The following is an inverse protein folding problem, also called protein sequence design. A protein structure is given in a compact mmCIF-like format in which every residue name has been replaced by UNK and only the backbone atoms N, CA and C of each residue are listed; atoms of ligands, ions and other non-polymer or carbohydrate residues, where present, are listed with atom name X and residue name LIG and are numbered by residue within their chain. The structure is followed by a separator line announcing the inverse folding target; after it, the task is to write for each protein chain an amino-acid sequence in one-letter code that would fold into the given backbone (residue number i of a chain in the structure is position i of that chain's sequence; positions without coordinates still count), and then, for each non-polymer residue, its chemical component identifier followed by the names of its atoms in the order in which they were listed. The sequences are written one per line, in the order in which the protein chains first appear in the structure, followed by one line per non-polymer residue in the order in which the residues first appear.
data_IF_268092452086
#
_entry.id   IF_268092452086
#
_cell.length_a   1.000
_cell.length_b   1.000
_cell.length_c   1.000
_cell.angle_alpha   90.00
_cell.angle_beta   90.00
_cell.angle_gamma   90.00
#
_symmetry.space_group_name_H-M   'P 1'
#
loop_
_entity.id
_entity.type
_entity.pdbx_description
1 polymer ?
#
# COMPACT_ATOMS: atom_id res chain seq x y z
N UNK A 1 -12.97 -15.33 21.49
CA UNK A 1 -13.30 -14.25 20.42
C UNK A 1 -14.36 -14.02 19.54
N UNK A 2 -15.52 -13.44 19.83
CA UNK A 2 -16.97 -13.36 19.12
C UNK A 2 -15.92 -12.39 17.95
N UNK A 3 -17.14 -12.26 17.07
CA UNK A 3 -16.68 -11.23 15.33
C UNK A 3 -16.99 -9.65 16.51
N UNK A 4 -18.29 -9.50 17.04
CA UNK A 4 -18.71 -8.05 17.96
C UNK A 4 -17.23 -7.70 18.12
N UNK A 5 -16.09 -8.39 19.53
CA UNK A 5 -15.40 -7.75 19.81
C UNK A 5 -13.98 -7.78 19.33
N UNK A 6 -13.72 -7.71 18.19
CA UNK A 6 -13.09 -7.54 16.73
C UNK A 6 -13.13 -6.61 16.04
N UNK A 7 -14.58 -6.43 15.49
CA UNK A 7 -15.34 -5.33 14.15
C UNK A 7 -15.97 -4.59 14.73
N UNK A 8 -16.18 -3.16 14.01
CA UNK A 8 -16.83 -2.63 14.74
C UNK A 8 -17.73 -2.30 13.39
N UNK A 9 -18.71 -1.35 13.38
CA UNK A 9 -19.80 -0.87 12.76
C UNK A 9 -19.38 0.41 12.06
N UNK A 10 -18.92 0.52 10.68
CA UNK A 10 -18.69 1.13 9.30
C UNK A 10 -17.25 0.80 8.89
N UNK A 11 -16.71 -0.55 10.15
CA UNK A 11 -15.52 -1.28 9.61
C UNK A 11 -14.83 -1.34 7.94
N UNK A 12 -13.93 -0.94 7.35
CA UNK A 12 -13.79 -0.80 6.01
C UNK A 12 -13.46 -3.24 6.06
N UNK A 13 -13.83 -3.22 4.89
CA UNK A 13 -13.26 -4.77 4.49
C UNK A 13 -13.10 -4.69 2.94
N UNK A 14 -11.93 -5.40 2.41
CA UNK A 14 -11.99 -5.96 1.17
C UNK A 14 -11.91 -7.44 0.98
N UNK A 15 -12.95 -7.42 -0.01
CA UNK A 15 -13.47 -9.11 -0.32
C UNK A 15 -12.52 -9.88 -1.67
N UNK A 16 -11.83 -10.43 -1.29
CA UNK A 16 -11.43 -11.19 -2.77
C UNK A 16 -12.44 -12.58 -2.70
N UNK A 17 -12.27 -12.88 -3.94
CA UNK A 17 -13.39 -13.95 -4.71
C UNK A 17 -11.98 -15.16 -4.94
N UNK A 18 -12.30 -16.23 -3.91
CA UNK A 18 -12.06 -17.54 -3.46
C UNK A 18 -11.39 -17.96 -5.07
N UNK A 19 -11.75 -18.07 -5.87
CA UNK A 19 -11.54 -18.70 -7.14
C UNK A 19 -10.44 -18.02 -7.64
N UNK A 20 -9.59 -16.80 -7.78
CA UNK A 20 -8.77 -16.00 -8.07
C UNK A 20 -8.06 -16.19 -7.62
N UNK A 21 -7.85 -16.56 -5.71
CA UNK A 21 -6.64 -16.85 -5.00
C UNK A 21 -6.41 -18.49 -5.78
N UNK A 22 -6.88 -19.40 -5.96
CA UNK A 22 -6.88 -20.78 -6.79
C UNK A 22 -6.06 -20.51 -7.68
N UNK A 23 -6.44 -19.50 -8.97
CA UNK A 23 -6.05 -19.31 -9.72
C UNK A 23 -4.51 -18.75 -10.09
N UNK A 24 -4.42 -18.03 -9.41
CA UNK A 24 -2.88 -17.22 -8.19
C UNK A 24 -1.76 -18.65 -8.33
N UNK A 25 -2.57 -19.42 -7.28
CA UNK A 25 -1.92 -20.42 -6.60
C UNK A 25 -1.00 -21.31 -7.29
N UNK A 26 -1.85 -21.66 -8.30
CA UNK A 26 -1.76 -22.37 -9.74
C UNK A 26 -1.39 -22.17 -11.01
N UNK A 27 -0.37 -20.72 -10.23
CA UNK A 27 0.94 -20.21 -11.26
C UNK A 27 -0.12 -19.27 -12.61
N UNK A 28 -1.63 -19.46 -12.80
CA UNK A 28 -2.17 -18.86 -13.47
C UNK A 28 -1.91 -17.04 -13.62
N UNK A 29 -1.36 -16.77 -14.68
CA UNK A 29 -1.06 -14.73 -14.31
C UNK A 29 -2.93 -14.31 -14.22
N UNK A 30 -3.62 -14.19 -13.08
CA UNK A 30 -4.46 -13.38 -12.83
C UNK A 30 -4.19 -12.22 -11.58
N UNK A 31 -4.75 -11.29 -12.06
CA UNK A 31 -5.14 -10.16 -11.01
C UNK A 31 -5.93 -10.35 -10.58
N UNK A 32 -5.58 -10.46 -9.16
CA UNK A 32 -6.25 -10.55 -7.98
C UNK A 32 -7.14 -9.48 -8.03
N UNK A 33 -8.79 -8.78 -7.58
CA UNK A 33 -9.41 -8.25 -7.87
C UNK A 33 -9.60 -7.77 -6.29
N UNK A 34 -9.60 -6.65 -5.64
CA UNK A 34 -9.88 -6.79 -4.27
C UNK A 34 -10.98 -5.61 -4.37
N UNK A 35 -12.08 -6.01 -3.86
CA UNK A 35 -13.57 -5.19 -3.92
C UNK A 35 -13.85 -4.84 -2.48
N UNK A 36 -13.97 -3.47 -2.35
CA UNK A 36 -13.94 -2.64 -1.14
C UNK A 36 -15.72 -2.13 -0.83
N UNK A 37 -15.52 -2.87 0.52
CA UNK A 37 -16.77 -2.62 1.14
C UNK A 37 -17.06 -2.14 3.06
N UNK A 38 -18.17 -2.19 3.35
CA UNK A 38 -18.40 -1.49 4.91
C UNK A 38 -18.85 -2.82 5.62
N UNK A 39 -18.84 -2.82 6.65
CA UNK A 39 -19.31 -3.41 7.76
C UNK A 39 -20.90 -2.87 7.95
N UNK A 40 -22.21 -3.13 7.73
CA UNK A 40 -23.03 -2.29 8.28
C UNK A 40 -23.71 -2.94 9.70
N UNK A 41 -23.85 -4.43 9.73
CA UNK A 41 -24.59 -4.93 11.03
C UNK A 41 -23.68 -6.43 11.45
N UNK A 42 -24.17 -6.77 12.67
CA UNK A 42 -24.03 -8.61 13.08
C UNK A 42 -25.93 -9.17 12.91
N UNK A 43 -25.54 -9.82 11.82
CA UNK A 43 -27.02 -10.44 12.04
C UNK A 43 -26.78 -11.67 12.97
N UNK A 44 -25.78 -12.36 13.08
CA UNK A 44 -25.31 -13.21 13.89
C UNK A 44 -24.41 -13.46 14.56
N UNK A 45 -23.81 -14.47 15.48
CA UNK A 45 -22.00 -14.73 15.51
C UNK A 45 -21.41 -15.17 14.47
N UNK A 46 -22.00 -15.25 13.49
CA UNK A 46 -21.39 -15.68 12.41
C UNK A 46 -21.65 -15.00 11.07
N UNK A 47 -22.57 -14.22 11.06
CA UNK A 47 -23.11 -14.02 9.67
C UNK A 47 -22.40 -12.23 9.78
N UNK A 48 -22.26 -11.47 9.00
CA UNK A 48 -22.11 -10.15 9.20
C UNK A 48 -23.00 -9.23 7.70
N UNK A 49 -23.63 -8.61 7.45
CA UNK A 49 -24.25 -7.44 6.85
C UNK A 49 -23.09 -6.73 6.43
N UNK A 50 -22.75 -6.64 5.60
CA UNK A 50 -21.80 -5.30 4.55
C UNK A 50 -22.78 -4.85 3.37
N UNK A 51 -21.87 -3.59 2.75
CA UNK A 51 -22.58 -3.10 1.55
C UNK A 51 -22.05 -4.08 0.46
N UNK A 52 -22.83 -3.47 -0.73
CA UNK A 52 -22.88 -4.54 -2.03
C UNK A 52 -21.07 -3.87 -2.23
N UNK A 53 -20.06 -4.49 -2.54
CA UNK A 53 -18.93 -4.51 -2.58
C UNK A 53 -18.55 -2.97 -4.28
N UNK A 54 -17.78 -2.85 -4.41
CA UNK A 54 -17.36 -1.79 -5.34
C UNK A 54 -15.85 -1.99 -5.53
N UNK A 55 -15.34 -1.64 -7.15
CA UNK A 55 -13.97 -2.01 -7.71
C UNK A 55 -14.24 -0.47 -8.66
N UNK A 56 -12.82 0.04 -8.52
CA UNK A 56 -13.19 1.20 -9.21
C UNK A 56 -13.80 2.31 -9.25
N UNK A 57 -14.62 2.05 -8.30
CA UNK A 57 -15.83 3.32 -7.78
C UNK A 57 -17.08 2.89 -8.56
N UNK A 58 -17.00 1.82 -8.87
CA UNK A 58 -18.59 0.75 -9.62
C UNK A 58 -18.70 -0.45 -8.62
N UNK A 59 -20.24 -0.29 -8.46
CA UNK A 59 -20.67 -1.06 -7.51
C UNK A 59 -20.75 -2.91 -8.80
N UNK A 60 -20.71 -4.04 -7.80
CA UNK A 60 -20.20 -5.26 -8.61
C UNK A 60 -21.17 -6.30 -7.89
N UNK A 61 -22.06 -6.56 -8.53
CA UNK A 61 -23.04 -7.71 -7.61
C UNK A 61 -22.55 -8.75 -7.59
N UNK A 62 -22.43 -9.14 -6.34
CA UNK A 62 -21.88 -10.61 -5.81
C UNK A 62 -23.49 -11.84 -5.81
N UNK A 63 -23.14 -12.16 -6.72
CA UNK A 63 -24.06 -13.82 -6.06
C UNK A 63 -24.15 -14.68 -5.29
N UNK A 64 -25.56 -15.10 -4.58
CA UNK A 64 -25.28 -16.16 -3.56
C UNK A 64 -24.66 -17.18 -3.97
N UNK A 65 -23.78 -17.79 -2.65
CA UNK A 65 -22.80 -19.26 -2.81
C UNK A 65 -21.40 -18.84 -3.17
N UNK A 66 -21.34 -17.54 -3.28
CA UNK A 66 -19.63 -17.55 -4.14
C UNK A 66 -19.12 -17.26 -2.38
N UNK A 67 -17.90 -17.43 -3.03
CA UNK A 67 -16.80 -18.05 -1.58
C UNK A 67 -15.58 -16.42 -2.38
N UNK A 68 -15.31 -16.38 -1.01
CA UNK A 68 -14.39 -15.26 -0.91
C UNK A 68 -13.49 -15.52 0.54
N UNK A 69 -12.49 -14.58 0.47
CA UNK A 69 -11.28 -14.52 1.77
C UNK A 69 -12.11 -12.53 1.82
N UNK A 70 -12.51 -12.55 2.73
CA UNK A 70 -12.53 -10.95 3.50
C UNK A 70 -11.56 -11.11 4.53
N UNK A 71 -10.84 -9.39 4.28
CA UNK A 71 -9.67 -8.92 4.62
C UNK A 71 -10.23 -7.64 5.44
N UNK A 72 -10.53 -7.79 7.15
CA UNK A 72 -11.29 -7.04 7.65
C UNK A 72 -10.09 -5.98 8.18
N UNK A 73 -10.50 -4.69 8.16
CA UNK A 73 -9.70 -3.23 9.09
C UNK A 73 -10.22 -3.20 10.47
N UNK A 74 -9.80 -3.63 10.76
CA UNK A 74 -10.03 -3.43 12.56
C UNK A 74 -9.25 -2.77 13.34
N UNK A 75 -9.51 -2.22 14.23
CA UNK A 75 -8.96 -1.52 15.47
C UNK A 75 -7.46 -2.05 16.11
N UNK A 76 -7.62 -2.87 15.65
CA UNK A 76 -6.31 -4.32 16.46
C UNK A 76 -5.92 -4.54 14.99
N UNK A 77 -5.86 -4.12 13.98
CA UNK A 77 -5.36 -4.20 12.76
C UNK A 77 -5.80 -5.07 11.67
N UNK A 78 -5.15 -5.84 10.92
CA UNK A 78 -5.99 -6.48 9.85
C UNK A 78 -6.13 -7.91 10.30
N UNK A 79 -7.36 -8.11 9.99
CA UNK A 79 -7.63 -9.65 10.16
C UNK A 79 -8.39 -10.65 8.41
N UNK A 80 -8.05 -11.90 8.00
CA UNK A 80 -8.83 -12.07 7.24
C UNK A 80 -9.27 -13.90 7.61
N UNK A 81 -10.24 -13.78 6.85
CA UNK A 81 -11.10 -15.33 7.38
C UNK A 81 -11.83 -15.54 5.66
N UNK A 82 -12.34 -16.61 5.69
CA UNK A 82 -13.03 -17.42 4.42
C UNK A 82 -14.57 -17.28 4.93
N UNK A 83 -15.10 -16.19 3.48
CA UNK A 83 -16.80 -16.16 4.27
C UNK A 83 -17.36 -16.85 2.70
N UNK A 84 -18.86 -16.48 2.84
CA UNK A 84 -19.43 -17.31 1.83
C UNK A 84 -20.78 -16.47 1.80
N UNK A 85 -21.12 -15.76 0.25
CA UNK A 85 -21.86 -14.62 0.29
C UNK A 85 -23.72 -15.68 0.43
N UNK A 86 -24.32 -15.43 1.61
CA UNK A 86 -25.77 -15.96 1.82
C UNK A 86 -26.68 -15.70 1.14
N UNK A 87 -27.07 -14.05 1.30
CA UNK A 87 -28.21 -12.93 0.25
C UNK A 87 -27.77 -12.01 0.09
N UNK A 88 -28.21 -11.81 -1.19
CA UNK A 88 -28.07 -10.40 -1.76
C UNK A 88 -29.12 -9.25 -1.34
N UNK A 89 -29.63 -8.69 -1.07
CA UNK A 89 -30.66 -7.50 -0.62
C UNK A 89 -30.46 -6.23 -0.63
N UNK A 90 -31.27 -5.71 -0.97
CA UNK A 90 -31.71 -3.82 -1.15
C UNK A 90 -32.69 -3.59 -0.03
N UNK A 91 -32.14 -2.69 0.87
CA UNK A 91 -33.22 -2.10 1.56
C UNK A 91 -32.99 -0.64 2.00
N UNK A 92 -34.33 0.11 1.99
CA UNK A 92 -34.23 1.38 1.14
C UNK A 92 -33.59 1.46 0.01
N UNK A 93 -32.14 2.62 0.15
CA UNK A 93 -31.35 3.28 -1.32
C UNK A 93 -29.92 2.01 -0.81
N UNK A 94 -29.75 1.15 0.00
CA UNK A 94 -28.87 0.38 0.14
C UNK A 94 -28.61 -0.75 -0.62
N UNK A 95 -27.69 -1.98 -1.46
CA UNK A 95 -27.42 -3.03 -1.87
C UNK A 95 -26.57 -3.60 -0.37
N UNK A 96 -26.95 -4.42 0.23
CA UNK A 96 -26.31 -5.14 1.04
C UNK A 96 -26.30 -6.75 0.47
N UNK A 97 -24.93 -7.36 1.58
CA UNK A 97 -24.85 -8.60 1.60
C UNK A 97 -24.59 -9.27 2.80
N UNK A 98 -25.49 -10.53 3.24
CA UNK A 98 -25.87 -11.34 4.39
C UNK A 98 -24.05 -12.46 3.87
N UNK A 99 -23.08 -11.80 4.63
CA UNK A 99 -21.93 -12.61 4.79
C UNK A 99 -21.35 -13.70 5.62
N UNK A 100 -21.90 -15.43 5.87
CA UNK A 100 -21.21 -16.27 6.38
C UNK A 100 -20.01 -16.46 6.64
N UNK A 101 -19.19 -16.17 7.70
CA UNK A 101 -17.80 -16.62 7.97
C UNK A 101 -17.72 -18.01 8.30
N UNK A 102 -17.07 -18.62 7.47
CA UNK A 102 -16.44 -20.17 7.22
C UNK A 102 -15.55 -20.69 8.17
N UNK A 103 -14.68 -19.44 8.68
CA UNK A 103 -13.07 -19.99 9.77
C UNK A 103 -13.13 -18.54 10.32
N UNK A 104 -12.98 -18.87 11.49
CA UNK A 104 -12.12 -17.83 12.65
C UNK A 104 -11.42 -17.21 11.65
N UNK A 105 -11.55 -15.48 12.33
CA UNK A 105 -10.66 -14.37 11.91
C UNK A 105 -9.59 -14.73 12.30
N UNK A 106 -8.24 -14.76 11.67
CA UNK A 106 -6.89 -14.79 11.74
C UNK A 106 -5.95 -13.71 11.53
N UNK A 107 -5.34 -13.09 12.17
CA UNK A 107 -4.23 -11.87 12.45
C UNK A 107 -3.69 -12.18 10.88
N UNK A 108 -4.13 -10.76 9.60
CA UNK A 108 -3.35 -10.70 8.27
C UNK A 108 -2.32 -9.73 8.40
N UNK A 109 -1.08 -9.78 8.59
CA UNK A 109 0.24 -9.44 7.93
C UNK A 109 0.47 -9.25 6.80
N UNK A 110 0.12 -8.00 5.40
CA UNK A 110 0.62 -8.14 4.51
C UNK A 110 1.73 -7.28 4.56
N UNK A 111 2.03 -6.33 4.91
CA UNK A 111 3.12 -5.94 5.00
C UNK A 111 4.60 -6.34 5.43
N UNK A 112 5.59 -6.86 4.33
CA UNK A 112 6.80 -7.02 4.64
C UNK A 112 7.75 -6.65 5.29
N UNK A 113 7.55 -4.95 4.92
CA UNK A 113 8.33 -4.25 6.05
C UNK A 113 7.73 -3.02 6.79
N UNK A 114 8.19 -2.82 8.04
CA UNK A 114 7.53 -1.73 8.96
C UNK A 114 7.81 -0.20 8.18
N UNK A 115 6.92 0.50 8.14
CA UNK A 115 6.56 1.89 7.24
C UNK A 115 6.56 3.19 8.37
N UNK A 116 7.41 3.58 8.54
CA UNK A 116 8.25 4.81 9.33
C UNK A 116 7.23 6.30 9.10
N UNK A 117 6.28 6.64 9.61
CA UNK A 117 6.26 8.36 8.87
C UNK A 117 7.35 9.43 9.45
N UNK A 118 7.70 9.82 8.30
CA UNK A 118 8.32 10.69 8.37
C UNK A 118 8.00 12.14 7.90
N UNK A 119 9.14 13.26 7.83
CA UNK A 119 8.88 14.55 6.68
C UNK A 119 10.50 14.61 6.17
N UNK A 120 10.66 14.54 5.67
CA UNK A 120 12.14 14.29 4.78
C UNK A 120 11.96 15.25 3.39
N UNK A 121 12.81 16.05 3.48
CA UNK A 121 12.85 16.98 2.33
C UNK A 121 13.84 16.36 1.06
N UNK A 122 13.34 15.82 0.13
CA UNK A 122 14.43 15.23 -0.89
C UNK A 122 14.00 15.88 -2.54
N UNK A 123 14.73 15.29 -3.35
CA UNK A 123 15.07 15.55 -4.53
C UNK A 123 14.22 14.94 -5.32
N UNK A 124 13.91 14.72 -7.08
CA UNK A 124 13.63 13.48 -7.20
C UNK A 124 14.02 14.06 -9.06
N UNK A 125 14.80 12.78 -9.85
CA UNK A 125 14.45 13.31 -11.42
C UNK A 125 13.66 11.76 -11.94
N UNK A 126 12.74 12.69 -13.12
CA UNK A 126 12.57 11.79 -13.82
C UNK A 126 12.95 10.65 -14.53
N UNK A 127 13.05 9.85 -15.00
CA UNK A 127 14.04 9.16 -15.48
C UNK A 127 13.34 7.78 -16.50
N UNK A 128 14.27 7.66 -17.51
CA UNK A 128 13.69 6.83 -18.54
C UNK A 128 13.49 5.46 -17.81
N UNK A 129 13.03 4.26 -18.71
CA UNK A 129 13.11 2.60 -17.93
C UNK A 129 14.12 2.35 -18.24
N UNK A 130 15.11 3.15 -19.59
CA UNK A 130 16.29 2.41 -19.87
C UNK A 130 17.23 3.14 -18.71
N UNK A 131 17.24 3.94 -18.76
CA UNK A 131 18.21 4.95 -17.29
C UNK A 131 18.32 3.95 -15.74
N UNK A 132 16.90 3.60 -15.75
CA UNK A 132 16.38 3.05 -14.71
C UNK A 132 16.83 1.81 -14.55
N UNK A 133 16.79 1.14 -15.74
CA UNK A 133 17.14 -0.72 -16.17
C UNK A 133 19.11 -0.70 -15.89
N UNK A 134 20.16 0.79 -15.37
CA UNK A 134 21.48 0.32 -15.81
C UNK A 134 21.69 -0.17 -14.86
N UNK A 135 22.55 -0.64 -14.31
CA UNK A 135 23.57 -2.00 -13.66
C UNK A 135 23.58 -0.97 -11.69
N UNK A 136 24.48 0.17 -12.27
CA UNK A 136 24.58 1.19 -11.08
C UNK A 136 24.15 2.47 -10.89
N UNK A 137 24.20 3.23 -9.78
CA UNK A 137 24.02 3.87 -9.60
C UNK A 137 24.56 4.93 -10.14
N UNK A 138 26.25 4.80 -10.32
CA UNK A 138 27.23 6.03 -11.04
C UNK A 138 26.57 6.23 -12.62
N UNK A 139 26.23 5.07 -12.72
CA UNK A 139 25.96 4.60 -14.30
C UNK A 139 24.80 5.64 -14.28
N UNK A 140 23.80 5.07 -14.18
CA UNK A 140 22.09 6.55 -13.84
C UNK A 140 22.75 7.66 -13.81
N UNK A 141 23.60 8.50 -12.92
CA UNK A 141 23.75 9.53 -12.36
C UNK A 141 25.39 10.38 -13.59
N UNK A 142 25.92 9.68 -14.23
CA UNK A 142 26.69 9.81 -15.77
C UNK A 142 25.15 10.55 -16.79
N UNK A 143 24.34 9.37 -17.29
CA UNK A 143 23.66 9.43 -17.90
C UNK A 143 22.75 11.24 -18.05
N UNK A 144 22.19 11.08 -16.40
CA UNK A 144 21.63 12.25 -16.38
C UNK A 144 22.67 13.79 -16.33
N UNK A 145 23.88 13.38 -15.99
CA UNK A 145 24.84 14.67 -16.57
C UNK A 145 24.83 14.76 -18.41
N UNK A 146 24.77 13.62 -19.14
CA UNK A 146 25.30 13.54 -20.23
C UNK A 146 24.38 14.03 -21.12
N UNK A 147 22.49 14.31 -20.59
CA UNK A 147 21.30 14.45 -21.17
C UNK A 147 21.18 16.23 -21.66
N UNK A 148 22.39 16.31 -20.56
CA UNK A 148 22.49 17.81 -20.72
C UNK A 148 21.34 18.68 -19.39
N UNK A 149 22.48 19.89 -19.27
CA UNK A 149 21.88 20.39 -17.76
C UNK A 149 20.65 21.08 -17.91
N UNK A 150 19.75 20.74 -18.56
CA UNK A 150 18.40 21.09 -18.66
C UNK A 150 17.11 19.93 -17.27
N UNK A 151 17.75 18.94 -17.25
CA UNK A 151 16.77 18.18 -16.13
C UNK A 151 17.28 18.68 -14.58
N UNK A 152 16.45 19.99 -14.06
CA UNK A 152 17.01 20.46 -12.42
C UNK A 152 15.73 19.74 -11.71
N UNK A 153 16.51 19.20 -11.07
CA UNK A 153 15.85 18.45 -9.90
C UNK A 153 14.83 18.94 -9.24
N UNK A 154 14.08 18.09 -8.87
CA UNK A 154 12.09 18.59 -8.42
C UNK A 154 12.65 18.12 -6.95
N UNK A 155 11.86 18.91 -6.26
CA UNK A 155 11.74 19.06 -4.62
C UNK A 155 10.45 18.32 -4.63
N UNK A 156 10.66 17.41 -3.51
CA UNK A 156 9.46 16.68 -2.84
C UNK A 156 10.10 16.40 -1.69
N UNK A 157 8.95 16.23 -0.41
CA UNK A 157 8.72 15.78 0.82
C UNK A 157 8.34 14.30 0.70
N UNK A 158 9.42 13.55 1.21
CA UNK A 158 9.17 12.36 2.03
C UNK A 158 7.90 12.15 3.13
N UNK A 159 6.86 11.10 3.11
CA UNK A 159 5.83 11.29 4.34
C UNK A 159 6.32 9.78 4.74
N UNK A 160 6.19 8.55 4.20
CA UNK A 160 6.81 7.55 5.07
C UNK A 160 7.92 6.97 3.68
N UNK A 161 8.58 6.00 4.72
CA UNK A 161 9.33 5.05 4.03
C UNK A 161 9.29 3.43 5.03
N UNK A 162 10.23 3.19 3.74
CA UNK A 162 9.92 1.37 4.39
C UNK A 162 11.03 0.91 3.80
N UNK A 163 11.80 -0.76 4.08
CA UNK A 163 12.28 -1.69 3.59
C UNK A 163 11.89 -1.34 1.96
N UNK A 164 10.93 -1.37 1.69
CA UNK A 164 10.90 -1.66 -0.05
C UNK A 164 10.38 -0.92 -0.76
N UNK A 165 9.98 0.65 -0.13
CA UNK A 165 9.67 2.01 -1.14
C UNK A 165 9.01 2.80 -0.22
N UNK A 166 8.88 4.15 -0.72
CA UNK A 166 8.25 5.31 -0.09
C UNK A 166 7.18 6.15 -0.70
N UNK A 167 6.75 6.79 0.41
CA UNK A 167 5.72 7.36 -0.33
C UNK A 167 5.91 8.66 0.19
N UNK A 168 5.66 9.76 -0.97
CA UNK A 168 6.47 11.07 -0.90
C UNK A 168 5.04 12.29 -1.40
N UNK A 169 5.45 13.66 -1.11
CA UNK A 169 4.47 14.37 -1.99
C UNK A 169 5.08 15.83 -2.65
N UNK A 170 4.41 15.83 -4.05
CA UNK A 170 4.69 17.30 -4.67
C UNK A 170 4.00 17.58 -5.45
N UNK A 171 4.17 18.54 -6.75
CA UNK A 171 3.17 19.15 -6.96
C UNK A 171 2.76 18.83 -8.32
N UNK A 172 3.60 17.63 -8.30
CA UNK A 172 2.70 16.84 -10.01
C UNK A 172 2.02 15.35 -9.49
N UNK A 173 1.08 14.55 -10.39
CA UNK A 173 0.82 13.38 -10.35
C UNK A 173 1.46 12.29 -10.95
N UNK A 174 2.73 11.89 -10.89
CA UNK A 174 3.32 10.69 -11.49
C UNK A 174 3.02 9.60 -11.79
N UNK A 175 3.16 9.10 -13.06
CA UNK A 175 2.50 8.45 -13.77
C UNK A 175 2.91 6.77 -13.44
N UNK A 176 1.98 6.11 -12.91
CA UNK A 176 1.67 4.66 -12.95
C UNK A 176 3.02 4.09 -13.67
N UNK A 177 3.87 3.01 -13.18
CA UNK A 177 4.51 2.78 -13.86
C UNK A 177 6.24 3.54 -14.29
N UNK A 178 6.06 4.72 -14.23
CA UNK A 178 7.15 5.41 -14.36
C UNK A 178 8.39 5.40 -13.38
N UNK A 179 9.46 5.86 -13.42
CA UNK A 179 10.46 5.49 -13.22
C UNK A 179 11.41 7.05 -12.30
N UNK A 180 11.50 7.13 -11.49
CA UNK A 180 12.40 8.31 -11.00
C UNK A 180 13.75 7.84 -10.48
N UNK A 181 14.36 9.10 -10.41
CA UNK A 181 15.81 8.90 -9.24
C UNK A 181 15.35 9.96 -8.42
N UNK A 182 15.46 9.19 -7.09
CA UNK A 182 15.11 10.11 -5.57
C UNK A 182 16.68 10.37 -5.16
N UNK A 183 16.69 11.41 -4.45
CA UNK A 183 18.20 11.40 -3.76
C UNK A 183 17.69 12.46 -2.04
N UNK A 184 17.76 11.11 -1.04
CA UNK A 184 17.13 11.98 -0.35
C UNK A 184 18.57 11.61 1.20
N UNK A 185 18.63 12.55 2.15
CA UNK A 185 19.40 12.61 3.09
C UNK A 185 18.75 12.09 4.18
N UNK A 186 19.59 10.49 4.10
CA UNK A 186 18.69 9.79 5.27
C UNK A 186 19.78 9.64 6.05
N UNK A 187 19.53 10.48 7.37
CA UNK A 187 20.66 10.62 8.49
C UNK A 187 20.09 10.19 10.06
N UNK A 188 20.91 9.06 10.66
CA UNK A 188 20.76 9.21 12.05
C UNK A 188 22.15 8.50 12.68
N UNK A 189 22.00 7.74 13.72
CA UNK A 189 23.36 7.62 14.75
C UNK A 189 23.62 6.42 14.13
N UNK A 190 23.64 5.73 13.06
CA UNK A 190 23.56 4.62 12.78
C UNK A 190 24.01 4.36 11.37
N UNK A 191 23.26 5.19 10.66
CA UNK A 191 23.30 5.98 9.07
C UNK A 191 23.91 6.55 8.62
N UNK A 192 24.48 7.65 7.96
CA UNK A 192 24.94 8.62 7.36
C UNK A 192 24.75 8.76 6.04
N UNK A 193 24.60 9.60 5.46
CA UNK A 193 25.07 10.30 4.15
C UNK A 193 23.34 10.29 3.16
N UNK A 194 23.87 10.46 2.03
CA UNK A 194 23.19 10.88 0.82
C UNK A 194 22.27 9.08 0.41
N UNK A 195 21.13 9.10 -0.14
CA UNK A 195 21.26 7.88 -0.60
C UNK A 195 20.65 8.51 -1.75
N UNK A 196 20.74 7.31 -2.97
CA UNK A 196 20.51 7.64 -4.43
C UNK A 196 19.75 6.55 -4.91
N UNK A 197 18.55 6.28 -4.96
CA UNK A 197 17.36 5.29 -5.16
C UNK A 197 16.85 5.39 -6.68
N UNK A 198 16.76 4.16 -6.98
CA UNK A 198 15.75 4.43 -8.39
C UNK A 198 14.37 3.91 -7.89
N UNK A 199 13.32 4.13 -7.89
CA UNK A 199 12.03 4.20 -7.69
C UNK A 199 11.24 4.13 -8.73
N UNK A 200 10.41 3.05 -8.75
CA UNK A 200 9.61 2.77 -9.85
C UNK A 200 7.87 3.26 -9.03
N UNK A 201 7.47 4.06 -9.57
CA UNK A 201 5.92 5.05 -9.04
C UNK A 201 4.69 3.51 -9.73
N UNK A 202 4.01 3.50 -8.02
CA UNK A 202 3.10 2.80 -8.21
C UNK A 202 1.79 2.69 -8.70
N UNK A 203 1.46 4.28 -7.77
CA UNK A 203 0.42 5.19 -7.88
C UNK A 203 0.44 6.31 -7.55
N UNK A 204 -0.17 7.54 -7.76
CA UNK A 204 -0.30 9.13 -7.73
C UNK A 204 -1.47 9.47 -7.50
N UNK A 205 -2.14 9.97 -6.40
CA UNK A 205 -3.30 10.59 -6.39
C UNK A 205 -3.23 11.91 -5.49
N UNK A 206 -4.12 13.39 -5.90
CA UNK A 206 -4.39 14.28 -5.17
C UNK A 206 -4.33 14.14 -3.91
N UNK A 207 -3.51 14.55 -3.10
CA UNK A 207 -3.68 15.19 -1.63
C UNK A 207 -4.64 15.87 -0.99
N UNK A 208 -4.99 14.40 0.32
CA UNK A 208 -6.43 15.01 0.28
C UNK A 208 -5.90 16.97 1.41
N UNK A 209 -6.74 17.59 1.09
CA UNK A 209 -7.32 18.96 2.11
C UNK A 209 -5.83 19.84 1.31
N UNK A 210 -5.26 19.45 0.56
CA UNK A 210 -3.71 20.31 -0.58
C UNK A 210 -3.96 20.45 -1.72
N UNK A 211 -5.10 21.29 -2.74
CA UNK A 211 -4.59 21.66 -3.90
C UNK A 211 -3.32 21.95 -4.53
N UNK A 212 -3.29 21.43 -5.39
CA UNK A 212 -2.00 21.37 -6.39
C UNK A 212 -0.69 20.16 -5.83
N UNK A 213 -1.24 19.49 -4.55
CA UNK A 213 0.21 18.57 -4.02
C UNK A 213 -0.43 16.93 -4.47
N UNK A 214 0.13 16.34 -4.92
CA UNK A 214 -0.20 15.32 -5.11
C UNK A 214 0.81 13.96 -4.04
N UNK A 215 0.14 13.21 -3.71
CA UNK A 215 0.73 11.97 -3.05
C UNK A 215 1.13 11.01 -4.04
N UNK A 216 2.71 10.77 -3.91
CA UNK A 216 2.96 9.88 -4.95
C UNK A 216 3.82 8.47 -4.33
N UNK A 217 3.76 7.09 -4.41
CA UNK A 217 3.62 5.95 -3.85
C UNK A 217 4.73 5.04 -5.07
N UNK A 218 5.94 4.76 -4.47
CA UNK A 218 6.96 4.32 -5.33
C UNK A 218 7.58 3.04 -4.39
N UNK A 219 7.96 2.14 -5.03
CA UNK A 219 8.32 0.57 -4.74
C UNK A 219 10.40 1.04 -5.42
N UNK A 220 10.88 0.26 -4.29
CA UNK A 220 12.96 0.83 -4.77
C UNK A 220 12.78 -0.39 -5.39
N UNK A 221 13.84 -0.10 -6.42
CA UNK A 221 14.76 -0.73 -7.97
C UNK A 221 16.04 -0.88 -7.06
N UNK A 222 16.46 -1.73 -6.16
CA UNK A 222 17.90 -1.43 -5.24
C UNK A 222 18.76 -2.00 -6.72
N UNK A 223 19.72 -1.04 -6.87
CA UNK A 223 21.03 -1.01 -7.60
C UNK A 223 22.23 -1.95 -6.72
N UNK A 224 22.15 -2.06 -5.14
CA UNK A 224 23.16 -2.43 -4.39
C UNK A 224 22.66 -3.64 -3.33
N UNK A 225 22.46 -3.94 -2.84
CA UNK A 225 21.78 -5.01 -2.00
C UNK A 225 22.19 -4.33 -0.64
N UNK A 226 23.32 -3.36 -0.60
CA UNK A 226 23.56 -2.65 0.66
C UNK A 226 23.34 -1.75 0.98
N UNK A 227 22.44 -0.54 0.14
CA UNK A 227 21.38 -0.29 -0.05
C UNK A 227 20.36 -0.64 1.39
N UNK A 228 19.51 -1.56 0.67
CA UNK A 228 18.79 -2.46 1.08
C UNK A 228 18.83 -2.60 2.57
N UNK A 229 20.15 -2.90 2.98
CA UNK A 229 19.87 -3.21 4.08
C UNK A 229 20.71 -1.93 4.98
N UNK A 230 21.25 -0.74 4.75
CA UNK A 230 21.21 0.83 5.30
C UNK A 230 19.63 1.03 5.23
N UNK A 231 19.14 1.36 4.72
CA UNK A 231 17.25 1.50 4.82
C UNK A 231 16.59 0.73 5.47
N UNK A 232 16.34 -0.42 5.54
CA UNK A 232 15.87 -1.52 6.32
C UNK A 232 16.73 -1.02 7.92
N UNK A 233 17.84 -1.08 8.08
CA UNK A 233 18.57 -0.52 9.21
C UNK A 233 17.85 1.10 9.71
N UNK A 234 18.43 1.99 8.92
CA UNK A 234 18.19 3.50 9.22
C UNK A 234 16.10 3.35 9.82
N UNK A 235 15.61 2.52 8.75
CA UNK A 235 13.73 3.24 9.21
C UNK A 235 13.62 1.97 10.75
N UNK A 236 14.78 0.58 10.82
CA UNK A 236 14.30 -0.01 12.64
C UNK A 236 15.03 0.67 13.35
N UNK A 237 15.91 1.84 13.15
CA UNK A 237 16.39 2.73 14.68
C UNK A 237 15.76 3.66 14.67
N UNK A 238 14.91 4.61 13.63
CA UNK A 238 14.03 5.43 13.71
C UNK A 238 12.91 4.84 14.18
N UNK A 239 12.00 3.31 14.58
CA UNK A 239 11.32 3.51 15.21
C UNK A 239 11.29 2.73 16.14
N UNK A 240 12.59 2.24 16.48
CA UNK A 240 13.11 2.23 18.08
C UNK A 240 13.25 3.41 18.90
N UNK A 241 13.56 4.77 17.98
CA UNK A 241 13.61 5.90 18.98
C UNK A 241 12.02 6.55 19.31
N UNK A 242 11.02 5.78 18.08
CA UNK A 242 9.68 6.45 18.08
C UNK A 242 9.10 5.60 19.71
N UNK A 243 9.31 4.08 19.77
CA UNK A 243 9.12 3.27 20.78
C UNK A 243 9.48 3.47 21.75
N UNK A 244 10.52 4.35 22.11
CA UNK A 244 11.42 4.64 23.26
C UNK A 244 10.63 5.55 24.09
N UNK A 245 10.40 6.50 23.22
CA UNK A 245 9.54 8.31 23.66
C UNK A 245 7.83 7.95 23.94
N UNK A 246 7.43 6.58 23.34
CA UNK A 246 6.38 6.37 23.73
C UNK A 246 5.73 5.37 24.74
N UNK A 247 6.86 5.32 25.10
CA UNK A 247 6.56 3.95 26.16
C UNK A 247 7.32 4.79 27.52
N UNK A 248 8.29 5.92 27.92
CA UNK A 248 8.90 6.73 28.73
C UNK A 248 8.76 7.84 29.40
#
# INVERSE_FOLDING_TARGET
MTLESLIRLGDKVDIILSYQLEQQKNGLDTEVKKFKSSVVDFLSDKNLEVTMPTFDGKMVLFREGIRCEMILYTHNGLYSCNCIVRKRYKTDNLYLLDMEILSMPVKFQRREFFRMDCSIEMTYYEISKEIANLETTAEILSELHDEGAEKLPKKATMLDISGGGLRFSCDEKLKSGSYVLVIAPLENMVVHGKFILVVQIIDGYEAPNAQGMYFNRGKFGFKDLKDRERIVRFVFEEERKIRKKENG
#
